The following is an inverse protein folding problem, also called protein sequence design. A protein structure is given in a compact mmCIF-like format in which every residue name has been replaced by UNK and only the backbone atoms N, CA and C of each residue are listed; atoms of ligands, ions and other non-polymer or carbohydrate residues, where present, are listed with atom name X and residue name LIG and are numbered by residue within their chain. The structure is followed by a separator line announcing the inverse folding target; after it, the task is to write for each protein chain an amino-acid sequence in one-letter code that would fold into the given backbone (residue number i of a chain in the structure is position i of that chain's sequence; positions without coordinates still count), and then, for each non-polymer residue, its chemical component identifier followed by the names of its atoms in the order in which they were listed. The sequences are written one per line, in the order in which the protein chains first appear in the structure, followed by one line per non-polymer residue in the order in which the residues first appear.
data_IF_048828937359
#
_entry.id   IF_048828937359
#
_cell.length_a   1.000
_cell.length_b   1.000
_cell.length_c   1.000
_cell.angle_alpha   90.00
_cell.angle_beta   90.00
_cell.angle_gamma   90.00
#
_symmetry.space_group_name_H-M   'P 1'
#
loop_
_entity.id
_entity.type
_entity.pdbx_description
1 polymer ?
#
# COMPACT_ATOMS: atom_id res chain seq x y z
N UNK A 1 -4.12 2.81 -3.13
CA UNK A 1 -4.84 3.05 -2.51
C UNK A 1 -4.16 3.87 -0.93
N UNK A 2 -4.96 4.52 -0.51
CA UNK A 2 -4.47 5.42 0.52
C UNK A 2 -5.46 5.60 1.61
N UNK A 3 -5.05 5.08 3.05
CA UNK A 3 -6.51 5.30 4.18
C UNK A 3 -5.68 6.96 4.66
N UNK A 4 -7.32 7.92 4.58
CA UNK A 4 -6.93 9.28 5.42
C UNK A 4 -7.81 9.44 6.76
N UNK A 5 -7.57 10.09 7.51
CA UNK A 5 -8.58 10.61 8.59
C UNK A 5 -9.57 11.40 8.28
N UNK A 6 -8.93 12.29 6.95
CA UNK A 6 -10.06 13.66 7.44
C UNK A 6 -9.72 14.01 5.39
N UNK A 7 -10.10 15.25 5.52
CA UNK A 7 -9.76 16.09 3.97
C UNK A 7 -8.40 16.80 4.22
N UNK A 8 -7.94 17.11 5.20
CA UNK A 8 -6.82 17.47 5.75
C UNK A 8 -5.92 16.78 5.10
N UNK A 9 -5.72 15.54 5.35
CA UNK A 9 -4.68 14.40 5.37
C UNK A 9 -4.57 14.03 3.81
N UNK A 10 -6.15 14.27 3.01
CA UNK A 10 -6.12 13.76 1.85
C UNK A 10 -5.34 15.43 1.03
N UNK A 11 -5.59 16.14 1.27
CA UNK A 11 -4.96 17.44 1.08
C UNK A 11 -3.01 17.58 0.51
N UNK A 12 -2.79 17.06 2.05
CA UNK A 12 -1.38 16.98 2.54
C UNK A 12 -1.08 15.55 1.56
N UNK A 13 -1.72 14.54 1.28
CA UNK A 13 -1.08 13.15 0.18
C UNK A 13 -1.17 14.07 -1.15
N UNK A 14 -2.28 14.61 -1.13
CA UNK A 14 -2.74 14.87 -3.08
C UNK A 14 -1.11 16.22 -3.22
N UNK A 15 -0.76 16.75 -2.32
CA UNK A 15 0.36 17.91 -2.80
C UNK A 15 1.95 17.01 -2.45
N UNK A 16 1.89 16.02 -1.84
CA UNK A 16 3.08 14.92 -1.68
C UNK A 16 3.33 14.09 -2.84
N UNK A 17 2.49 13.76 -3.54
CA UNK A 17 2.49 13.29 -4.67
C UNK A 17 1.99 14.03 -6.26
N UNK A 18 1.82 15.47 -6.17
CA UNK A 18 1.46 16.00 -6.78
C UNK A 18 3.15 16.58 -7.68
N UNK A 19 3.95 16.34 -7.78
CA UNK A 19 5.39 16.13 -8.42
C UNK A 19 5.70 14.61 -8.77
N UNK A 20 4.95 13.83 -8.46
CA UNK A 20 5.58 11.80 -8.89
C UNK A 20 4.95 12.06 -10.71
N UNK A 21 5.93 12.19 -11.06
CA UNK A 21 5.53 11.78 -12.50
C UNK A 21 4.76 10.95 -13.11
N UNK A 22 3.46 10.78 -13.47
CA UNK A 22 2.90 9.62 -13.84
C UNK A 22 1.59 9.85 -13.40
N UNK A 23 1.70 9.84 -11.49
CA UNK A 23 0.57 9.84 -10.90
C UNK A 23 -0.37 10.96 -11.03
N UNK A 24 -1.90 10.01 -12.12
CA UNK A 24 -2.51 11.34 -11.99
C UNK A 24 -4.01 11.17 -11.03
N UNK A 25 -4.51 12.45 -10.32
CA UNK A 25 -5.67 12.37 -9.36
C UNK A 25 -6.31 11.65 -9.30
N UNK A 26 -7.12 11.16 -10.55
CA UNK A 26 -8.35 9.97 -10.39
C UNK A 26 -7.46 8.55 -10.51
N UNK A 27 -6.29 8.68 -10.48
CA UNK A 27 -5.81 6.93 -10.19
C UNK A 27 -5.55 7.22 -8.61
N UNK A 28 -5.75 8.20 -7.80
CA UNK A 28 -5.26 8.35 -6.42
C UNK A 28 -6.77 7.67 -5.57
N UNK A 29 -6.96 6.49 -4.91
CA UNK A 29 -8.34 6.30 -4.49
C UNK A 29 -7.63 6.02 -3.09
N UNK A 30 -8.74 6.86 -2.24
CA UNK A 30 -8.96 7.17 -0.79
C UNK A 30 -10.02 6.35 -0.24
N UNK A 31 -9.78 5.60 1.05
CA UNK A 31 -10.47 5.57 1.95
C UNK A 31 -10.22 6.30 3.33
N UNK A 32 -11.78 6.33 3.95
CA UNK A 32 -11.55 6.73 5.68
C UNK A 32 -11.76 5.14 6.86
N UNK A 33 -11.68 4.62 6.27
CA UNK A 33 -11.99 3.06 7.28
C UNK A 33 -11.12 2.13 7.01
N UNK A 34 -10.91 1.28 7.63
CA UNK A 34 -10.10 0.06 7.75
C UNK A 34 -10.37 -1.00 6.64
N UNK A 35 -11.96 -0.98 6.90
CA UNK A 35 -12.59 -2.02 6.29
C UNK A 35 -12.77 -1.83 4.44
N UNK A 36 -12.92 -0.05 4.58
CA UNK A 36 -13.17 0.13 2.83
C UNK A 36 -12.00 -0.05 2.23
N UNK A 37 -10.58 0.49 2.99
CA UNK A 37 -9.11 -0.10 2.31
C UNK A 37 -9.22 -1.62 1.82
N UNK A 38 -9.64 -2.11 2.52
CA UNK A 38 -9.56 -3.49 2.55
C UNK A 38 -10.50 -4.30 1.45
N UNK A 39 -11.92 -4.08 1.28
CA UNK A 39 -12.26 -4.32 0.57
C UNK A 39 -12.40 -3.77 -0.54
N UNK A 40 -12.25 -2.51 -1.00
CA UNK A 40 -11.75 -1.99 -2.43
C UNK A 40 -10.12 -2.39 -2.55
N UNK A 41 -9.13 -2.84 -2.17
CA UNK A 41 -7.91 -3.48 -2.33
C UNK A 41 -8.33 -5.26 -2.80
N UNK A 42 -9.33 -5.79 -2.31
CA UNK A 42 -9.59 -6.99 -3.30
C UNK A 42 -10.35 -7.08 -3.94
N UNK A 43 -11.20 -5.87 -4.52
CA UNK A 43 -11.78 -5.28 -5.74
C UNK A 43 -11.18 -4.93 -6.82
N UNK A 44 -9.88 -4.26 -6.65
CA UNK A 44 -9.06 -3.89 -7.97
C UNK A 44 -7.75 -5.02 -7.76
N UNK A 45 -7.64 -6.17 -6.76
CA UNK A 45 -6.91 -6.90 -7.28
C UNK A 45 -5.32 -7.08 -7.42
N UNK A 46 -4.70 -5.85 -6.49
CA UNK A 46 -3.57 -5.17 -7.40
C UNK A 46 -2.25 -6.43 -7.09
N UNK A 47 -1.53 -6.43 -8.29
CA UNK A 47 -0.44 -7.86 -8.43
C UNK A 47 0.56 -7.22 -7.05
N UNK A 48 0.67 -6.08 -6.77
CA UNK A 48 1.78 -5.81 -5.52
C UNK A 48 0.71 -4.99 -4.85
N UNK A 49 1.03 -5.00 -3.00
CA UNK A 49 0.66 -4.52 -2.16
C UNK A 49 1.61 -4.41 -1.41
N UNK A 50 2.69 -2.82 -1.30
CA UNK A 50 3.83 -2.35 -0.13
C UNK A 50 2.91 -1.68 0.91
N UNK A 51 3.03 -1.88 2.16
CA UNK A 51 2.53 -1.19 3.16
C UNK A 51 3.39 -1.88 4.34
N UNK A 52 3.12 -0.35 5.84
CA UNK A 52 4.03 -0.70 7.13
C UNK A 52 3.10 -1.04 7.61
N UNK A 53 1.89 -1.61 7.46
CA UNK A 53 0.55 -2.26 8.29
C UNK A 53 0.39 -3.97 8.47
N UNK A 54 1.02 -4.35 9.38
CA UNK A 54 1.17 -5.71 9.75
C UNK A 54 -0.55 -6.18 9.60
N UNK A 55 -1.46 -5.58 10.41
CA UNK A 55 -2.50 -5.92 10.46
C UNK A 55 -3.66 -6.32 8.68
N UNK A 56 -3.08 -5.25 7.88
CA UNK A 56 -3.65 -5.25 6.91
C UNK A 56 -2.95 -6.31 6.04
N UNK A 57 -2.04 -6.93 6.24
CA UNK A 57 -0.67 -8.00 5.72
C UNK A 57 -1.63 -9.27 5.78
N UNK A 58 -1.83 -9.72 7.26
CA UNK A 58 -2.55 -10.64 7.55
C UNK A 58 -3.85 -10.64 7.20
N UNK A 59 -4.41 -9.88 7.08
CA UNK A 59 -6.11 -9.73 6.53
C UNK A 59 -6.14 -10.07 4.65
N UNK A 60 -4.95 -9.40 4.36
CA UNK A 60 -5.25 -9.37 2.95
C UNK A 60 -3.89 -10.40 1.84
N UNK A 61 -3.41 -10.85 2.78
CA UNK A 61 -2.36 -12.46 2.34
C UNK A 61 -3.09 -13.11 1.84
N UNK A 62 -4.57 -13.52 1.76
CA UNK A 62 -5.23 -14.64 1.50
C UNK A 62 -5.34 -14.21 -0.51
N UNK A 63 -5.80 -12.99 -0.14
CA UNK A 63 -6.32 -12.63 -1.62
C UNK A 63 -5.59 -11.60 -2.97
N UNK A 64 -4.54 -11.35 -2.27
CA UNK A 64 -3.45 -10.07 -3.07
C UNK A 64 -1.86 -11.76 -3.15
N UNK A 65 -1.37 -11.24 -3.96
CA UNK A 65 -0.66 -12.11 -4.95
C UNK A 65 0.69 -12.28 -4.43
N UNK A 66 1.18 -10.39 -4.09
CA UNK A 66 2.42 -9.88 -3.78
C UNK A 66 2.14 -9.15 -2.34
N UNK A 67 2.74 -9.59 -1.69
CA UNK A 67 2.36 -8.44 -0.69
C UNK A 67 4.00 -7.72 0.26
N UNK A 68 4.66 -6.60 0.16
CA UNK A 68 5.93 -6.08 0.94
C UNK A 68 5.27 -5.23 2.64
N UNK A 69 5.81 -6.16 3.26
CA UNK A 69 5.92 -5.52 4.46
C UNK A 69 7.32 -4.73 4.95
N UNK A 70 6.68 -3.43 5.36
CA UNK A 70 8.00 -2.44 5.03
C UNK A 70 8.09 -2.25 7.14
N UNK A 71 9.56 -2.10 7.22
CA UNK A 71 9.67 -2.31 8.79
C UNK A 71 9.12 -3.65 9.83
N UNK A 72 8.93 -4.82 9.09
CA UNK A 72 8.70 -5.50 9.43
C UNK A 72 9.66 -6.72 9.65
N UNK A 73 9.66 -7.88 10.54
CA UNK A 73 10.79 -8.62 10.65
C UNK A 73 10.44 -10.08 10.50
N UNK A 74 10.82 -10.73 9.06
CA UNK A 74 10.40 -12.23 9.48
C UNK A 74 9.94 -12.62 8.21
N UNK A 75 9.45 -14.16 8.56
CA UNK A 75 8.42 -14.81 7.18
C UNK A 75 7.00 -14.38 7.77
N UNK A 76 5.77 -13.76 7.35
CA UNK A 76 4.84 -13.64 7.55
C UNK A 76 3.89 -14.60 6.91
N UNK A 77 4.40 -14.91 5.41
CA UNK A 77 4.09 -16.06 4.84
C UNK A 77 4.14 -16.25 3.57
N UNK A 78 3.82 -17.20 2.36
CA UNK A 78 4.83 -17.23 0.95
C UNK A 78 4.99 -15.65 0.22
N UNK A 79 3.83 -15.49 0.28
CA UNK A 79 3.35 -14.53 -0.78
C UNK A 79 3.64 -13.33 -0.09
N UNK A 80 4.78 -12.93 1.79
CA UNK A 80 5.08 -11.68 2.02
C UNK A 80 6.01 -11.90 2.23
N UNK A 81 7.16 -10.47 1.70
CA UNK A 81 8.57 -10.08 1.92
C UNK A 81 8.41 -9.17 2.56
N UNK A 82 8.99 -9.12 3.49
CA UNK A 82 9.54 -8.41 4.61
C UNK A 82 11.04 -7.60 4.77
N UNK A 83 10.65 -6.15 4.59
CA UNK A 83 12.04 -5.02 4.34
C UNK A 83 11.75 -4.33 5.21
N UNK A 84 13.05 -4.20 6.00
CA UNK A 84 13.26 -3.09 6.82
C UNK A 84 13.19 -1.57 6.32
N UNK A 85 12.99 -1.21 5.31
CA UNK A 85 12.58 0.23 4.80
C UNK A 85 12.33 0.29 3.30
N UNK A 86 11.65 0.96 2.81
CA UNK A 86 11.32 1.15 1.73
C UNK A 86 12.74 1.71 0.53
N UNK A 87 13.58 1.71 1.19
CA UNK A 87 15.16 1.58 -0.12
C UNK A 87 15.74 1.03 0.14
N UNK A 88 15.14 -0.68 0.87
CA UNK A 88 15.66 -1.75 0.37
C UNK A 88 15.14 -3.05 -0.77
N UNK A 89 13.61 -2.20 -0.95
CA UNK A 89 12.80 -2.61 -2.23
C UNK A 89 14.36 -2.37 -3.53
N UNK A 90 14.72 -3.33 -3.58
CA UNK A 90 15.77 -3.34 -4.95
C UNK A 90 14.43 -2.97 -6.29
N UNK A 91 14.90 -1.44 -6.60
CA UNK A 91 14.35 -1.60 -7.56
C UNK A 91 15.42 -2.09 -8.62
N UNK A 92 15.21 -2.96 -9.49
CA UNK A 92 15.72 -2.94 -11.10
C UNK A 92 15.35 -2.18 -12.00
N UNK A 93 16.58 -1.24 -11.77
CA UNK A 93 16.82 -0.07 -13.13
C UNK A 93 17.16 -0.73 -14.25
N UNK A 94 15.74 -1.16 -15.07
CA UNK A 94 16.31 -1.21 -16.99
C UNK A 94 16.42 0.34 -17.31
#
# INVERSE_FOLDING_TARGET
MCRIRDAADKKQILNLVKAVDGIERHRILFCTTEKGYEAFTRQIDPSLLVTNNAAQVMFLKRVIQTLVLVGGDGVVASNVACVPSVEAIAVDLE
#
